data_IF_069967202959
#
_entry.id   IF_069967202959
#
_cell.length_a   1.000
_cell.length_b   1.000
_cell.length_c   1.000
_cell.angle_alpha   90.00
_cell.angle_beta   90.00
_cell.angle_gamma   90.00
#
_symmetry.space_group_name_H-M   'P 1'
#
loop_
_entity.id
_entity.type
_entity.pdbx_description
1 polymer ?
#
# COMPACT_ATOMS: atom_id res chain seq x y z
N UNK A 1 -1.41 12.60 -33.35
CA UNK A 1 -1.86 12.87 -31.53
C UNK A 1 -1.94 11.26 -30.71
N UNK A 2 -1.36 11.25 -29.86
CA UNK A 2 -0.75 10.04 -28.78
C UNK A 2 -2.25 8.87 -29.08
N UNK A 3 -2.44 7.89 -29.29
CA UNK A 3 -3.48 6.68 -28.75
C UNK A 3 -3.06 6.22 -27.94
N UNK A 4 -2.19 6.80 -26.68
CA UNK A 4 -1.79 6.04 -25.82
C UNK A 4 -2.31 6.72 -24.45
N UNK A 5 -3.61 6.89 -23.64
CA UNK A 5 -4.19 7.40 -22.78
C UNK A 5 -5.27 6.08 -22.20
N UNK A 6 -5.58 5.11 -22.89
CA UNK A 6 -6.03 4.02 -22.85
C UNK A 6 -5.64 3.18 -21.36
N UNK A 7 -4.92 3.25 -20.50
CA UNK A 7 -4.20 2.29 -19.78
C UNK A 7 -3.46 3.19 -18.70
N UNK A 8 -3.32 4.47 -18.67
CA UNK A 8 -2.87 5.89 -17.72
C UNK A 8 -3.08 4.91 -15.97
N UNK A 9 -4.86 5.33 -15.89
CA UNK A 9 -5.26 4.92 -14.36
C UNK A 9 -5.11 3.42 -13.89
N UNK A 10 -4.90 2.63 -14.93
CA UNK A 10 -4.12 1.34 -14.47
C UNK A 10 -2.92 1.25 -14.47
N UNK A 11 -1.80 1.64 -15.05
CA UNK A 11 -0.40 2.27 -14.63
C UNK A 11 0.00 2.91 -13.30
N UNK A 12 -1.02 3.86 -13.13
CA UNK A 12 -1.21 4.72 -12.19
C UNK A 12 -1.42 3.80 -11.16
N UNK A 13 -2.72 3.09 -11.02
CA UNK A 13 -2.90 2.22 -9.61
C UNK A 13 -1.76 0.99 -9.30
N UNK A 14 -1.09 0.63 -10.37
CA UNK A 14 -0.06 -0.05 -10.69
C UNK A 14 0.96 0.46 -9.68
N UNK A 15 1.11 1.40 -9.81
CA UNK A 15 2.46 1.83 -9.64
C UNK A 15 2.17 2.14 -7.90
N UNK A 16 1.03 2.69 -7.56
CA UNK A 16 0.33 3.43 -6.46
C UNK A 16 0.44 1.96 -5.27
N UNK A 17 -0.03 1.14 -6.11
CA UNK A 17 0.32 -0.04 -5.56
C UNK A 17 1.56 -0.75 -5.20
N UNK A 18 2.56 -0.62 -5.84
CA UNK A 18 3.89 -1.07 -5.78
C UNK A 18 3.64 -0.05 -4.26
N UNK A 19 4.14 1.38 -4.59
CA UNK A 19 4.62 2.28 -3.60
C UNK A 19 3.65 1.87 -1.93
N UNK A 20 2.78 1.61 -2.18
CA UNK A 20 1.86 0.88 -1.37
C UNK A 20 2.88 -0.33 -0.02
N UNK A 21 3.75 -0.80 -0.60
CA UNK A 21 4.41 -1.85 -0.37
C UNK A 21 5.86 -1.01 -0.03
N UNK A 22 6.31 -0.60 -0.58
CA UNK A 22 7.70 0.65 -0.13
C UNK A 22 7.24 1.16 1.09
N UNK A 23 5.80 1.74 1.33
CA UNK A 23 4.79 2.71 2.50
C UNK A 23 4.87 1.64 3.78
N UNK A 24 5.12 0.44 3.61
CA UNK A 24 4.91 -0.48 4.98
C UNK A 24 6.12 -0.25 6.05
N UNK A 25 7.25 0.02 5.48
CA UNK A 25 8.24 0.48 6.53
C UNK A 25 8.18 1.60 7.35
N UNK A 26 8.02 2.90 6.47
CA UNK A 26 7.84 3.95 6.45
C UNK A 26 6.90 4.54 7.72
N UNK A 27 5.26 4.35 7.01
CA UNK A 27 4.21 4.74 7.64
C UNK A 27 3.05 3.91 7.31
N UNK A 28 2.74 2.30 7.83
CA UNK A 28 1.63 1.45 7.66
C UNK A 28 0.46 2.09 7.16
N UNK A 29 0.02 3.05 7.75
CA UNK A 29 -1.17 4.05 7.36
C UNK A 29 -1.42 4.90 6.00
N UNK A 30 -0.12 5.32 5.58
CA UNK A 30 -0.07 5.77 4.59
C UNK A 30 0.22 4.56 3.35
N UNK A 31 0.48 3.23 3.77
CA UNK A 31 0.75 2.54 2.98
C UNK A 31 -1.03 1.87 2.72
N UNK A 32 -1.73 1.75 3.69
CA UNK A 32 -3.27 1.48 3.65
C UNK A 32 -3.80 2.08 2.93
N UNK A 33 -3.94 3.38 3.21
CA UNK A 33 -4.80 4.40 1.88
C UNK A 33 -4.12 4.42 0.75
N UNK A 34 -3.25 4.39 0.40
CA UNK A 34 -2.72 4.04 -0.69
C UNK A 34 -2.83 3.16 -1.69
N UNK A 35 -2.91 2.01 -1.12
CA UNK A 35 -3.68 0.99 -1.51
C UNK A 35 -5.00 0.73 -1.91
N UNK A 36 -5.91 1.75 -1.00
CA UNK A 36 -7.07 1.66 -1.41
C UNK A 36 -7.05 2.60 -2.68
N UNK A 37 -6.49 3.80 -2.86
CA UNK A 37 -6.30 4.16 -4.05
C UNK A 37 -6.30 3.81 -4.92
N UNK A 38 -5.15 3.30 -4.89
CA UNK A 38 -4.26 2.40 -6.15
C UNK A 38 -5.74 1.16 -6.93
N UNK A 39 -6.27 0.55 -6.14
CA UNK A 39 -7.33 -0.13 -6.27
C UNK A 39 -8.50 0.12 -6.69
N UNK A 40 -8.52 1.32 -6.41
CA UNK A 40 -10.21 2.45 -6.81
C UNK A 40 -9.34 2.49 -8.37
N UNK A 41 -8.21 3.07 -8.55
CA UNK A 41 -7.87 3.29 -10.28
C UNK A 41 -7.98 2.29 -10.90
N UNK A 42 -7.05 1.08 -10.42
CA UNK A 42 -7.09 -0.22 -11.15
C UNK A 42 -8.51 -0.48 -11.38
N UNK A 43 -9.84 -0.85 -10.32
CA UNK A 43 -11.29 -1.02 -10.72
C UNK A 43 -11.82 -0.27 -11.83
N UNK A 44 -11.72 1.42 -11.82
CA UNK A 44 -12.29 2.13 -12.78
C UNK A 44 -11.63 2.13 -13.96
N UNK A 45 -10.08 1.59 -14.27
CA UNK A 45 -9.52 1.15 -15.35
C UNK A 45 -10.36 -0.25 -15.76
N UNK A 46 -9.87 -1.34 -14.99
CA UNK A 46 -10.63 -2.01 -15.45
C UNK A 46 -12.12 -2.01 -16.13
N UNK A 47 -12.90 -1.28 -15.47
CA UNK A 47 -14.66 -1.04 -15.94
C UNK A 47 -14.69 -0.46 -16.89
N UNK A 48 -13.42 0.62 -17.46
CA UNK A 48 -13.46 1.05 -18.70
C UNK A 48 -13.03 0.19 -20.07
N UNK A 49 -11.43 0.16 -19.44
CA UNK A 49 -10.88 -1.06 -20.35
C UNK A 49 -10.40 -2.13 -19.80
N UNK A 50 -10.62 -3.45 -19.91
CA UNK A 50 -9.85 -4.48 -19.56
C UNK A 50 -8.45 -4.74 -19.77
N UNK A 51 -7.47 -4.29 -19.07
CA UNK A 51 -5.79 -4.06 -19.44
C UNK A 51 -5.09 -5.17 -18.15
N UNK A 52 -3.93 -5.52 -18.82
CA UNK A 52 -3.04 -5.96 -18.32
C UNK A 52 -2.30 -5.30 -16.99
N UNK A 53 -2.16 -4.30 -16.83
CA UNK A 53 -1.81 -3.48 -15.70
C UNK A 53 -3.11 -3.18 -14.54
N UNK A 54 -4.23 -2.85 -15.27
CA UNK A 54 -5.53 -2.73 -14.26
C UNK A 54 -6.17 -4.21 -13.35
N UNK A 55 -5.60 -4.93 -13.94
CA UNK A 55 -5.54 -6.42 -13.53
C UNK A 55 -4.29 -6.49 -12.26
N UNK A 56 -2.88 -6.81 -12.71
CA UNK A 56 -2.24 -6.80 -11.92
C UNK A 56 -1.91 -6.04 -10.76
N UNK A 57 -2.25 -4.93 -11.33
CA UNK A 57 -2.69 -3.52 -10.21
C UNK A 57 -3.69 -3.83 -9.28
N UNK A 58 -4.80 -4.36 -9.49
CA UNK A 58 -5.29 -4.48 -8.29
C UNK A 58 -5.47 -5.90 -7.46
N UNK A 59 -4.17 -6.63 -8.03
CA UNK A 59 -3.64 -7.53 -7.38
C UNK A 59 -2.82 -7.07 -6.17
N UNK A 60 -1.65 -6.48 -6.86
CA UNK A 60 -0.73 -5.69 -6.21
C UNK A 60 -1.58 -4.76 -4.95
N UNK A 61 -2.62 -4.45 -4.80
CA UNK A 61 -3.13 -3.30 -4.38
C UNK A 61 -3.56 -4.16 -2.99
N UNK A 62 -4.17 -5.64 -3.56
CA UNK A 62 -4.55 -6.07 -1.95
C UNK A 62 -3.26 -6.69 -1.48
N UNK A 63 -2.72 -7.41 -2.11
CA UNK A 63 -1.27 -7.29 -1.26
C UNK A 63 -0.79 -6.58 -0.17
N UNK A 64 -0.60 -5.47 -1.17
CA UNK A 64 -0.19 -4.01 -0.02
C UNK A 64 -1.48 -3.69 1.07
N UNK A 65 -2.48 -3.96 1.07
CA UNK A 65 -3.62 -3.94 1.74
C UNK A 65 -2.95 -4.71 3.25
N UNK A 66 -3.25 -6.18 2.95
CA UNK A 66 -2.67 -7.03 3.50
C UNK A 66 -1.49 -6.99 4.30
N UNK A 67 -0.87 -6.54 3.38
CA UNK A 67 0.98 -6.66 4.42
C UNK A 67 0.91 -5.31 5.14
N UNK A 68 0.38 -4.54 4.76
CA UNK A 68 0.09 -3.41 5.65
C UNK A 68 -0.47 -3.08 6.79
N UNK A 69 -1.41 -4.43 6.74
CA UNK A 69 -2.71 -4.63 8.09
C UNK A 69 -1.78 -5.60 8.75
N UNK A 70 -0.98 -6.42 8.88
CA UNK A 70 -0.44 -7.54 9.02
C UNK A 70 1.16 -6.44 10.14
N UNK A 71 1.31 -5.77 9.18
CA UNK A 71 2.73 -5.43 9.75
C UNK A 71 2.29 -4.00 10.53
N UNK A 72 0.85 -3.63 10.65
CA UNK A 72 0.81 -2.46 11.88
C UNK A 72 0.08 -3.64 12.56
N UNK A 73 -0.46 -4.89 12.72
CA UNK A 73 -0.94 -5.35 13.75
C UNK A 73 0.47 -5.75 14.74
N UNK A 74 1.00 -5.79 13.75
CA UNK A 74 2.98 -6.41 14.53
C UNK A 74 3.53 -5.63 15.48
N UNK A 75 3.70 -4.09 14.49
CA UNK A 75 4.22 -3.14 15.22
C UNK A 75 3.51 -3.20 16.74
N UNK A 76 1.93 -3.07 16.64
CA UNK A 76 1.71 -2.44 18.30
C UNK A 76 1.36 -3.60 19.18
N UNK A 77 0.98 -4.67 18.33
CA UNK A 77 1.27 -5.70 19.48
C UNK A 77 2.61 -6.45 20.59
N UNK A 78 3.75 -6.18 19.70
CA UNK A 78 5.16 -6.39 19.79
C UNK A 78 6.24 -5.74 20.20
N UNK A 79 5.89 -4.51 18.68
CA UNK A 79 7.49 -3.39 18.79
C UNK A 79 7.10 -2.53 19.72
N UNK A 80 6.29 -1.84 19.71
CA UNK A 80 5.86 -0.75 20.90
C UNK A 80 5.92 -0.88 22.31
N UNK A 81 5.07 -1.98 22.40
CA UNK A 81 5.06 -2.42 23.77
C UNK A 81 6.84 -2.78 23.88
N UNK A 82 7.51 -3.59 23.83
CA UNK A 82 9.31 -4.17 23.87
C UNK A 82 10.20 -2.71 23.48
N UNK A 83 9.41 -1.44 22.66
CA UNK A 83 10.44 -0.37 22.75
C UNK A 83 10.13 0.08 24.14
N UNK A 84 8.63 0.54 24.40
CA UNK A 84 8.29 1.32 26.07
C UNK A 84 9.16 0.62 27.49
N UNK A 85 9.07 -1.02 27.28
CA UNK A 85 9.90 -1.58 28.21
C UNK A 85 11.29 -1.29 28.51
N UNK A 86 12.06 -0.78 27.30
CA UNK A 86 13.52 -0.82 27.34
C UNK A 86 13.46 0.90 27.60
N UNK A 87 12.99 1.41 27.18
CA UNK A 87 12.69 2.79 27.36
C UNK A 87 12.56 3.51 28.94
N UNK A 88 11.64 2.22 30.02
CA UNK A 88 11.53 2.15 31.28
C UNK A 88 12.62 2.16 31.45
N UNK A 89 13.13 1.29 31.49
CA UNK A 89 14.68 0.27 32.17
C UNK A 89 15.34 1.37 31.70
N UNK A 90 15.21 1.87 30.96
CA UNK A 90 17.26 2.81 30.71
C UNK A 90 15.98 4.69 30.22
N UNK A 91 16.10 4.74 31.26
CA UNK A 91 15.76 6.51 31.26
C UNK A 91 17.02 7.23 30.76
N UNK A 92 16.85 8.01 29.74
CA UNK A 92 17.99 8.45 28.67
C UNK A 92 18.06 9.66 29.65
N UNK A 93 18.66 9.85 31.02
CA UNK A 93 18.65 11.23 31.42
C UNK A 93 19.71 11.67 30.38
#
# INVERSE_FOLDING_TARGET
MAKKDGEALGISGFTLGIMSLVLVIFSPILGVMTSIVGFVFCVVQQRRKNTRFGKSGMIINVIGFLVNIIWMVFLVKYLIPIINEQLQLNPVY
#
